data_IF_320016387321
#
_entry.id   IF_320016387321
#
_cell.length_a   1.000
_cell.length_b   1.000
_cell.length_c   1.000
_cell.angle_alpha   90.00
_cell.angle_beta   90.00
_cell.angle_gamma   90.00
#
_symmetry.space_group_name_H-M   'P 1'
#
loop_
_entity.id
_entity.type
_entity.pdbx_description
1 polymer ?
#
# COMPACT_ATOMS: atom_id res chain seq x y z
N UNK A 1 -16.28 -14.02 -8.98
CA UNK A 1 -15.21 -13.14 -8.06
C UNK A 1 -14.05 -13.33 -8.87
N UNK A 2 -12.78 -13.26 -8.31
CA UNK A 2 -11.50 -12.88 -8.79
C UNK A 2 -10.70 -14.44 -7.69
N UNK A 3 -10.10 -15.13 -8.61
CA UNK A 3 -9.13 -16.32 -7.90
C UNK A 3 -8.21 -16.28 -8.15
N UNK A 4 -7.81 -17.07 -7.46
CA UNK A 4 -6.01 -17.00 -7.52
C UNK A 4 -4.91 -15.93 -6.86
N UNK A 5 -5.78 -15.07 -5.91
CA UNK A 5 -5.08 -14.35 -5.79
C UNK A 5 -3.99 -13.88 -4.97
N UNK A 6 -3.17 -13.30 -4.47
CA UNK A 6 -1.80 -13.47 -4.14
C UNK A 6 -1.58 -13.96 -2.47
N UNK A 7 -3.26 -13.40 -1.88
CA UNK A 7 -3.50 -14.34 -0.55
C UNK A 7 -3.36 -15.52 -0.75
N UNK A 8 -4.52 -16.01 -1.41
CA UNK A 8 -4.86 -17.44 -1.52
C UNK A 8 -3.16 -18.28 -1.52
N UNK A 9 -2.41 -17.71 -2.73
CA UNK A 9 -1.12 -18.34 -2.70
C UNK A 9 -0.54 -18.55 -2.07
N UNK A 10 -0.15 -17.39 -1.07
CA UNK A 10 0.29 -17.14 0.14
C UNK A 10 -0.60 -18.04 1.22
N UNK A 11 -1.40 -18.02 1.48
CA UNK A 11 -1.76 -19.43 2.73
C UNK A 11 -1.84 -20.63 2.05
N UNK A 12 -2.03 -20.84 1.20
CA UNK A 12 -1.76 -21.96 0.22
C UNK A 12 -0.47 -22.51 0.32
N UNK A 13 1.17 -21.95 0.50
CA UNK A 13 1.91 -21.69 1.01
C UNK A 13 2.61 -21.56 2.46
N UNK A 14 1.73 -21.38 3.03
CA UNK A 14 1.43 -21.47 4.52
C UNK A 14 2.32 -19.90 5.20
N UNK A 15 2.19 -18.84 4.63
CA UNK A 15 2.61 -17.70 4.71
C UNK A 15 1.84 -17.23 5.85
N UNK A 16 2.17 -16.65 6.91
CA UNK A 16 1.61 -15.82 8.10
C UNK A 16 1.60 -14.63 7.53
N UNK A 17 0.74 -14.38 7.55
CA UNK A 17 0.44 -12.56 7.30
C UNK A 17 -0.50 -11.81 7.81
N UNK A 18 -0.55 -10.33 8.22
CA UNK A 18 -1.16 -9.39 8.53
C UNK A 18 -1.52 -7.90 7.07
N UNK A 19 -2.85 -7.71 7.90
CA UNK A 19 -3.37 -6.55 7.09
C UNK A 19 -3.86 -5.19 8.15
N UNK A 20 -3.24 -4.05 7.87
CA UNK A 20 -3.56 -2.84 8.60
C UNK A 20 -4.06 -1.97 7.86
N UNK A 21 -5.36 -1.72 8.43
CA UNK A 21 -5.47 -0.33 8.09
C UNK A 21 -6.39 0.74 8.70
N UNK A 22 -6.86 1.81 9.03
CA UNK A 22 -8.12 2.36 9.24
C UNK A 22 -9.46 1.91 8.58
N UNK A 23 -10.52 2.41 9.39
CA UNK A 23 -11.74 1.86 9.08
C UNK A 23 -11.91 2.35 7.46
N UNK A 24 -12.08 3.37 6.99
CA UNK A 24 -11.96 3.64 6.08
C UNK A 24 -11.38 3.06 4.52
N UNK A 25 -10.17 2.40 4.73
CA UNK A 25 -9.57 1.56 3.64
C UNK A 25 -9.07 -0.10 4.60
N UNK A 26 -9.83 0.02 5.50
CA UNK A 26 -9.93 -1.39 5.97
C UNK A 26 -10.40 -2.46 4.96
N UNK A 27 -11.90 -2.19 4.58
CA UNK A 27 -12.11 -3.09 3.17
C UNK A 27 -11.00 -2.99 1.73
N UNK A 28 -10.19 -2.39 1.78
CA UNK A 28 -9.01 -2.28 0.96
C UNK A 28 -8.23 -2.83 0.88
N UNK A 29 -7.39 -3.17 2.26
CA UNK A 29 -6.54 -3.96 2.51
C UNK A 29 -6.99 -5.57 2.86
N UNK A 30 -8.47 -5.87 2.94
CA UNK A 30 -9.17 -6.96 2.73
C UNK A 30 -9.74 -7.54 2.20
N UNK A 31 -10.80 -7.38 2.13
CA UNK A 31 -12.10 -7.37 0.69
C UNK A 31 -11.72 -7.28 -0.45
N UNK A 32 -11.58 -6.03 -0.93
CA UNK A 32 -10.96 -5.80 -2.28
C UNK A 32 -9.36 -6.66 -2.95
N UNK A 33 -8.33 -6.12 -1.68
CA UNK A 33 -7.07 -7.22 -2.31
C UNK A 33 -7.66 -8.36 -2.10
N UNK A 34 -8.26 -9.13 -1.43
CA UNK A 34 -8.96 -10.39 -1.73
C UNK A 34 -9.83 -10.71 -3.09
N UNK A 35 -9.82 -10.10 -4.01
CA UNK A 35 -10.67 -9.90 -5.12
C UNK A 35 -12.09 -10.07 -4.95
N UNK A 36 -12.64 -9.22 -3.51
CA UNK A 36 -14.05 -8.99 -3.23
C UNK A 36 -14.49 -10.42 -2.62
N UNK A 37 -13.63 -10.48 -1.70
CA UNK A 37 -13.87 -11.55 -1.12
C UNK A 37 -14.18 -10.91 0.11
N UNK A 38 -14.52 -11.42 1.09
CA UNK A 38 -15.00 -10.78 2.69
C UNK A 38 -14.87 -12.25 2.97
N UNK A 39 -14.09 -11.68 5.05
CA UNK A 39 -13.80 -12.94 5.44
C UNK A 39 -11.82 -12.90 5.57
N UNK A 40 -11.80 -13.76 5.94
CA UNK A 40 -10.09 -14.25 5.93
C UNK A 40 -10.30 -15.74 4.84
N UNK A 41 -9.47 -15.60 3.94
CA UNK A 41 -8.88 -16.87 3.19
C UNK A 41 -8.57 -18.18 4.04
N UNK A 42 -7.20 -17.57 5.15
CA UNK A 42 -7.39 -18.91 6.02
C UNK A 42 -7.15 -17.80 7.46
N UNK A 43 -7.66 -18.02 8.08
CA UNK A 43 -7.53 -17.16 9.50
C UNK A 43 -6.80 -17.66 10.51
N UNK A 44 -6.25 -19.12 10.31
CA UNK A 44 -5.15 -19.03 11.16
C UNK A 44 -3.42 -18.55 10.77
N UNK A 45 -3.68 -18.21 9.32
CA UNK A 45 -2.81 -17.57 9.31
C UNK A 45 -2.51 -16.23 8.49
N UNK A 46 -3.59 -15.67 8.68
CA UNK A 46 -4.15 -14.44 8.30
C UNK A 46 -4.83 -13.64 9.59
N UNK A 47 -3.77 -12.20 10.34
CA UNK A 47 -4.16 -11.35 11.05
C UNK A 47 -4.72 -10.37 10.53
N UNK A 48 -5.88 -9.80 10.57
CA UNK A 48 -6.45 -8.38 10.27
C UNK A 48 -6.83 -7.37 11.41
N UNK A 49 -6.39 -6.32 11.30
CA UNK A 49 -6.38 -4.87 12.28
C UNK A 49 -6.76 -3.87 11.51
N UNK A 50 -8.43 -3.52 12.28
CA UNK A 50 -8.78 -2.47 11.73
C UNK A 50 -8.53 -1.36 13.11
N UNK A 51 -8.62 -0.19 12.73
CA UNK A 51 -8.11 0.82 13.35
C UNK A 51 -9.43 1.97 13.21
N UNK A 52 -10.17 2.14 14.20
CA UNK A 52 -11.18 3.25 14.03
C UNK A 52 -11.11 4.34 13.52
N UNK A 53 -11.83 4.65 12.12
CA UNK A 53 -11.38 6.15 11.75
C UNK A 53 -12.32 7.28 12.23
N UNK A 54 -11.52 8.69 12.68
CA UNK A 54 -12.49 9.71 13.27
C UNK A 54 -13.88 9.76 12.89
N UNK A 55 -14.47 10.03 12.84
CA UNK A 55 -16.10 10.36 12.08
C UNK A 55 -16.09 11.78 12.23
N UNK A 56 -15.52 12.42 11.34
CA UNK A 56 -15.50 13.99 11.08
C UNK A 56 -15.06 13.87 9.55
N UNK A 57 -15.16 15.15 9.00
CA UNK A 57 -14.66 15.39 7.83
C UNK A 57 -13.05 15.69 8.08
N UNK A 58 -11.93 15.15 7.27
CA UNK A 58 -11.08 14.44 7.42
C UNK A 58 -9.70 15.81 7.45
N UNK A 59 -10.03 16.70 6.37
CA UNK A 59 -9.23 17.87 6.62
C UNK A 59 -9.24 18.74 8.01
N UNK A 60 -10.55 18.20 8.86
CA UNK A 60 -10.03 18.91 10.52
C UNK A 60 -9.28 18.25 11.09
N UNK A 61 -9.02 16.46 10.66
CA UNK A 61 -7.91 16.41 11.28
C UNK A 61 -6.56 15.20 10.25
N UNK A 62 -6.42 16.04 9.76
CA UNK A 62 -5.24 15.15 8.42
C UNK A 62 -4.15 13.82 8.32
N UNK A 63 -3.92 14.30 9.63
CA UNK A 63 -3.25 12.93 10.44
C UNK A 63 -4.11 11.86 10.29
N UNK A 64 -4.84 11.72 10.23
CA UNK A 64 -5.82 10.46 10.23
C UNK A 64 -5.38 9.57 11.47
N UNK A 65 -5.92 8.29 10.98
CA UNK A 65 -5.17 7.61 11.73
C UNK A 65 -3.67 6.47 11.15
N UNK A 66 -2.88 7.72 10.74
CA UNK A 66 -1.34 7.46 9.91
C UNK A 66 -0.60 6.45 11.26
N UNK A 67 -0.47 7.64 12.88
CA UNK A 67 0.27 7.01 13.36
C UNK A 67 -0.06 6.03 14.00
N UNK A 68 -1.08 5.67 14.38
CA UNK A 68 -1.53 4.26 14.82
C UNK A 68 -1.47 3.46 13.92
N UNK A 69 -1.96 3.00 12.88
CA UNK A 69 -1.50 2.13 11.58
C UNK A 69 0.18 2.18 11.87
N UNK A 70 1.37 3.11 11.91
CA UNK A 70 2.56 2.60 11.79
C UNK A 70 3.10 1.76 12.97
N UNK A 71 2.53 2.48 14.26
CA UNK A 71 2.94 1.73 15.44
C UNK A 71 2.42 0.58 15.86
N UNK A 72 1.36 0.52 15.39
CA UNK A 72 0.49 -1.26 15.66
C UNK A 72 1.42 -2.33 14.33
N UNK A 73 1.78 -1.38 13.12
CA UNK A 73 2.56 -1.90 12.00
C UNK A 73 4.49 -2.53 12.48
N UNK A 74 4.72 -1.67 13.26
CA UNK A 74 5.77 -2.00 13.97
C UNK A 74 5.86 -3.18 14.99
N UNK A 75 4.70 -2.39 15.63
CA UNK A 75 4.51 -3.98 16.92
C UNK A 75 4.29 -5.06 16.12
N UNK A 76 3.50 -5.57 15.07
CA UNK A 76 3.26 -6.66 14.77
C UNK A 76 5.05 -7.04 13.84
N UNK A 77 5.58 -6.35 13.36
CA UNK A 77 6.97 -6.79 12.69
C UNK A 77 7.93 -6.72 13.64
N UNK A 78 8.18 -6.86 14.67
CA UNK A 78 9.16 -6.53 15.81
C UNK A 78 8.44 -8.62 16.72
N UNK A 79 7.24 -8.91 16.57
CA UNK A 79 6.97 -10.03 16.87
C UNK A 79 7.72 -11.17 15.96
N UNK A 80 8.28 -10.65 14.82
CA UNK A 80 8.76 -11.76 13.83
C UNK A 80 8.00 -13.06 13.64
N UNK A 81 7.04 -12.98 13.90
CA UNK A 81 6.01 -14.03 13.84
C UNK A 81 5.50 -14.43 11.95
N UNK A 82 5.32 -12.88 11.25
CA UNK A 82 4.68 -12.47 10.13
C UNK A 82 6.08 -12.58 8.84
N UNK A 83 4.90 -13.19 7.97
CA UNK A 83 6.21 -13.38 6.54
C UNK A 83 5.83 -12.25 5.56
N UNK A 84 4.57 -11.62 5.75
CA UNK A 84 3.88 -11.01 4.78
C UNK A 84 3.37 -9.90 5.43
N UNK A 85 3.37 -8.89 5.27
CA UNK A 85 2.59 -7.30 5.41
C UNK A 85 2.22 -6.60 4.53
N UNK A 86 0.82 -5.84 4.90
CA UNK A 86 0.32 -4.73 4.04
C UNK A 86 -0.65 -4.10 4.97
N UNK A 87 -0.42 -2.41 4.71
CA UNK A 87 -1.25 -1.41 5.03
C UNK A 87 -1.32 -0.28 4.04
N UNK A 88 -2.29 0.68 4.48
CA UNK A 88 -2.85 1.33 3.59
C UNK A 88 -2.96 2.65 4.63
N UNK A 89 -2.00 3.45 3.81
CA UNK A 89 -2.50 4.87 4.57
C UNK A 89 -3.84 5.72 3.76
N UNK A 90 -4.78 5.96 4.50
CA UNK A 90 -5.87 6.77 3.54
C UNK A 90 -6.04 8.46 3.27
N UNK A 91 -4.64 8.81 3.94
CA UNK A 91 -4.46 10.37 4.53
C UNK A 91 -4.48 10.96 2.79
N UNK A 92 -3.75 10.62 1.94
CA UNK A 92 -3.36 11.44 0.58
C UNK A 92 -5.02 11.37 -0.40
N UNK A 93 -5.35 10.68 -0.22
CA UNK A 93 -6.71 10.31 -0.72
C UNK A 93 -7.86 10.89 -0.06
N UNK A 94 -8.12 10.51 1.24
CA UNK A 94 -9.32 10.74 1.72
C UNK A 94 -9.37 12.27 2.12
N UNK A 95 -8.46 12.89 2.72
CA UNK A 95 -8.07 14.53 2.91
C UNK A 95 -7.92 15.69 1.31
N UNK A 96 -7.42 14.56 0.36
CA UNK A 96 -7.55 14.74 -1.02
C UNK A 96 -9.28 15.12 -1.55
N UNK A 97 -10.16 14.45 -1.40
CA UNK A 97 -10.77 14.46 -1.32
C UNK A 97 -11.74 15.75 -0.91
N UNK A 98 -11.38 16.50 -0.05
CA UNK A 98 -11.70 17.71 0.71
C UNK A 98 -11.63 18.46 -0.20
N UNK A 99 -10.43 18.82 -0.95
CA UNK A 99 -10.06 19.88 -1.62
C UNK A 99 -9.26 20.81 -1.02
N UNK A 100 -8.84 20.81 0.65
CA UNK A 100 -8.04 21.52 1.42
C UNK A 100 -6.48 21.15 1.05
N UNK A 101 -5.78 22.00 0.41
CA UNK A 101 -4.36 22.03 -0.06
C UNK A 101 -4.12 22.37 1.32
N UNK A 102 -3.56 22.86 2.46
CA UNK A 102 -2.89 22.89 3.44
C UNK A 102 -3.08 21.31 4.05
N UNK A 103 -4.46 21.08 4.18
CA UNK A 103 -4.47 19.66 5.44
C UNK A 103 -3.92 18.78 3.95
N UNK A 104 -4.21 18.45 2.82
CA UNK A 104 -3.89 17.39 1.98
C UNK A 104 -2.41 17.40 2.21
N UNK A 105 -1.07 18.62 2.05
CA UNK A 105 0.01 18.73 2.67
C UNK A 105 0.85 18.03 3.49
N UNK A 106 -0.57 18.54 4.89
CA UNK A 106 0.26 17.61 6.36
C UNK A 106 -0.55 16.83 6.41
N UNK A 107 -1.36 16.30 5.85
CA UNK A 107 -1.76 14.37 5.00
C UNK A 107 -0.42 13.83 4.74
N UNK A 108 -0.02 14.03 3.38
CA UNK A 108 1.36 13.88 2.81
C UNK A 108 2.12 13.77 3.45
N UNK A 109 2.94 14.44 4.28
CA UNK A 109 3.73 14.73 5.18
C UNK A 109 3.87 13.71 6.48
N UNK A 110 2.66 13.97 7.00
CA UNK A 110 2.33 13.00 7.68
C UNK A 110 2.58 11.16 8.03
N UNK A 111 1.97 10.99 6.27
CA UNK A 111 2.92 9.46 5.67
C UNK A 111 3.92 9.89 5.14
N UNK A 112 4.71 10.17 4.82
CA UNK A 112 5.95 10.44 4.03
C UNK A 112 6.91 10.12 5.72
N UNK A 113 6.88 10.83 6.86
CA UNK A 113 7.07 10.61 8.08
C UNK A 113 6.70 9.07 8.92
N UNK A 114 5.60 8.67 8.58
CA UNK A 114 5.16 7.43 9.08
C UNK A 114 5.70 5.98 8.13
N UNK A 115 6.07 6.19 7.22
CA UNK A 115 7.02 5.66 5.44
C UNK A 115 8.41 5.37 6.42
N UNK A 116 9.02 6.35 6.97
CA UNK A 116 9.91 6.96 7.07
C UNK A 116 10.42 5.99 7.81
N UNK A 117 9.52 5.71 9.23
CA UNK A 117 10.06 5.14 10.68
C UNK A 117 9.93 3.78 10.12
N UNK A 118 8.76 3.21 9.53
CA UNK A 118 8.48 1.99 8.99
C UNK A 118 9.63 1.24 8.15
N UNK A 119 10.53 1.78 7.14
CA UNK A 119 11.18 1.83 6.35
C UNK A 119 12.82 1.29 7.28
N UNK A 120 12.52 2.14 8.61
CA UNK A 120 13.53 2.40 9.58
C UNK A 120 13.46 1.07 10.23
N UNK A 121 12.34 0.27 10.48
CA UNK A 121 12.10 -0.88 11.40
C UNK A 121 12.39 -2.02 10.31
N UNK A 122 12.28 -2.03 9.22
CA UNK A 122 12.03 -2.74 8.09
C UNK A 122 13.38 -2.93 7.67
N UNK A 123 14.11 -2.41 7.78
CA UNK A 123 16.17 -2.19 7.34
C UNK A 123 16.55 -2.80 8.38
N UNK A 124 16.35 -2.63 9.59
CA UNK A 124 17.28 -3.32 11.47
C UNK A 124 16.55 -5.25 11.40
N UNK A 125 15.48 -4.63 10.40
CA UNK A 125 14.47 -6.79 10.30
C UNK A 125 15.31 -7.28 9.21
N UNK A 126 16.04 -6.80 8.66
CA UNK A 126 16.93 -7.50 7.57
C UNK A 126 15.40 -7.50 6.25
N UNK A 127 14.68 -7.10 6.18
CA UNK A 127 12.84 -7.30 5.75
C UNK A 127 13.26 -6.10 4.42
N UNK A 128 11.92 -6.58 3.19
CA UNK A 128 11.81 -6.04 2.55
C UNK A 128 10.67 -5.16 2.19
N UNK A 129 10.77 -3.92 1.57
CA UNK A 129 9.14 -2.89 1.80
C UNK A 129 9.26 -2.68 0.18
N UNK A 130 8.04 -2.60 -0.29
CA UNK A 130 7.47 -2.33 -1.39
C UNK A 130 6.68 -1.16 -0.99
N UNK A 131 6.74 0.18 -1.77
CA UNK A 131 6.21 1.15 -1.28
C UNK A 131 5.64 1.56 -2.70
N UNK A 132 4.14 1.42 -2.88
CA UNK A 132 3.38 2.06 -4.14
C UNK A 132 2.36 2.74 -3.36
N UNK A 133 1.18 3.24 -4.57
CA UNK A 133 0.45 3.80 -4.44
C UNK A 133 -1.33 3.26 -5.29
N UNK A 134 -2.35 2.78 -4.98
CA UNK A 134 -3.84 2.31 -5.77
C UNK A 134 -3.99 3.09 -6.76
N UNK A 135 -3.67 4.86 -6.51
CA UNK A 135 -3.96 5.51 -7.47
C UNK A 135 -3.63 6.98 -7.11
N UNK A 136 -3.93 7.95 -7.87
CA UNK A 136 -3.34 9.38 -7.59
C UNK A 136 -4.59 10.28 -6.68
N UNK A 137 -4.36 10.99 -5.92
CA UNK A 137 -5.72 12.44 -5.43
C UNK A 137 -4.53 13.92 -5.45
N UNK A 138 -4.36 13.57 -4.08
CA UNK A 138 -3.01 14.58 -3.48
C UNK A 138 -2.26 15.08 -4.26
N UNK A 139 -1.69 14.85 -5.36
CA UNK A 139 -1.17 14.72 -6.12
C UNK A 139 -1.62 15.76 -7.47
N UNK A 140 -3.06 16.28 -7.49
CA UNK A 140 -3.09 17.31 -8.21
C UNK A 140 -4.69 17.73 -7.35
N UNK A 141 -4.59 18.77 -6.60
CA UNK A 141 -5.69 19.51 -5.47
C UNK A 141 -6.01 20.77 -6.52
N UNK A 142 -5.56 21.19 -7.47
CA UNK A 142 -6.30 22.10 -8.57
C UNK A 142 -5.95 22.14 -9.76
N UNK A 143 -6.83 22.54 -10.49
CA UNK A 143 -6.53 23.48 -12.17
C UNK A 143 -6.77 24.79 -12.48
N UNK A 144 -6.09 25.14 -13.25
CA UNK A 144 -6.09 26.60 -13.62
C UNK A 144 -6.98 26.56 -15.00
N UNK A 145 -8.42 26.87 -14.60
CA UNK A 145 -9.31 27.35 -15.89
C UNK A 145 -8.86 27.88 -17.10
N UNK A 146 -9.32 28.23 -18.26
CA UNK A 146 -9.19 29.10 -19.44
C UNK A 146 -9.37 30.55 -19.14
N UNK A 147 -9.94 30.94 -17.92
CA UNK A 147 -9.79 32.53 -17.20
C UNK A 147 -9.13 32.78 -16.62
N UNK A 148 -8.41 31.47 -16.15
CA UNK A 148 -6.84 31.85 -15.20
C UNK A 148 -7.50 31.65 -13.46
N UNK A 149 -8.75 30.84 -13.17
CA UNK A 149 -8.85 30.88 -11.79
C UNK A 149 -9.15 29.48 -11.77
N UNK A 150 -8.25 29.13 -10.42
CA UNK A 150 -7.75 28.06 -9.74
C UNK A 150 -9.31 27.25 -9.12
N UNK A 151 -9.27 26.08 -10.14
CA UNK A 151 -10.62 25.66 -9.83
C UNK A 151 -10.13 24.27 -8.61
N UNK A 152 -10.88 24.08 -7.26
CA UNK A 152 -10.57 22.91 -6.38
C UNK A 152 -10.71 21.68 -7.46
N UNK A 153 -9.79 20.58 -7.40
CA UNK A 153 -10.15 19.01 -7.44
C UNK A 153 -10.29 18.47 -6.31
N UNK A 154 -11.39 17.20 -6.66
CA UNK A 154 -11.39 16.19 -5.25
C UNK A 154 -11.96 15.06 -5.65
N UNK A 155 -11.63 15.07 -6.78
CA UNK A 155 -11.96 13.50 -7.63
C UNK A 155 -9.96 13.04 -8.09
N UNK A 156 -10.01 11.68 -8.15
CA UNK A 156 -8.75 11.17 -8.29
C UNK A 156 -8.38 12.08 -9.77
N UNK A 157 -7.00 11.09 -9.79
CA UNK A 157 -6.09 11.57 -11.13
C UNK A 157 -5.68 10.28 -11.99
N UNK A 158 -5.48 10.77 -13.40
CA UNK A 158 -4.69 9.85 -13.99
C UNK A 158 -3.10 9.81 -13.93
N UNK A 159 -2.80 10.18 -12.85
CA UNK A 159 -1.14 10.03 -12.60
C UNK A 159 -0.21 9.11 -12.68
N UNK A 160 1.02 8.50 -12.82
CA UNK A 160 1.55 7.46 -12.43
C UNK A 160 1.56 7.44 -11.01
N UNK A 161 1.36 6.56 -10.48
CA UNK A 161 1.69 6.05 -9.12
C UNK A 161 3.21 5.54 -8.77
N UNK A 162 4.23 5.46 -7.93
CA UNK A 162 5.65 5.71 -7.61
C UNK A 162 5.46 3.79 -7.34
N UNK A 163 6.61 3.08 -7.68
CA UNK A 163 6.71 1.88 -7.11
C UNK A 163 8.56 2.03 -6.55
N UNK A 164 8.54 1.62 -5.35
CA UNK A 164 9.80 1.86 -5.10
C UNK A 164 10.23 0.33 -3.93
N UNK A 165 11.07 -0.04 -4.44
CA UNK A 165 11.54 -1.37 -3.66
C UNK A 165 12.70 -0.60 -2.47
N UNK A 166 12.48 -1.06 -1.17
CA UNK A 166 13.68 -1.03 -0.28
C UNK A 166 13.90 -2.44 0.01
N UNK A 167 15.39 -2.98 -0.14
CA UNK A 167 16.09 -4.13 0.12
C UNK A 167 17.26 -3.86 0.45
N UNK A 168 17.11 -3.97 1.85
CA UNK A 168 18.32 -3.65 2.68
C UNK A 168 19.62 -4.59 2.14
N UNK A 169 19.43 -5.90 2.12
CA UNK A 169 20.22 -7.17 1.52
C UNK A 169 20.59 -7.02 -0.02
N UNK A 170 19.84 -5.84 -0.90
CA UNK A 170 19.89 -6.15 -2.31
C UNK A 170 21.86 -6.27 -2.63
N UNK A 171 21.98 -6.75 -3.40
CA UNK A 171 23.44 -7.39 -3.78
C UNK A 171 23.72 -7.47 -5.68
N UNK A 172 22.37 -6.84 -6.05
CA UNK A 172 22.15 -6.66 -7.95
C UNK A 172 22.15 -7.89 -8.17
N UNK A 173 21.21 -8.87 -7.33
CA UNK A 173 20.55 -10.33 -7.91
C UNK A 173 19.87 -10.36 -8.61
N UNK A 174 19.03 -8.92 -8.54
CA UNK A 174 17.76 -8.30 -9.24
C UNK A 174 17.90 -7.10 -10.04
N UNK A 175 17.02 -6.65 -11.37
CA UNK A 175 17.03 -5.16 -11.92
C UNK A 175 15.72 -5.04 -12.02
N UNK A 176 15.15 -3.42 -12.44
CA UNK A 176 14.09 -3.82 -13.23
C UNK A 176 13.66 -4.24 -14.61
N UNK A 177 12.60 -5.16 -14.33
CA UNK A 177 12.46 -6.02 -15.60
C UNK A 177 12.08 -4.61 -17.05
N UNK A 178 12.58 -5.00 -18.42
CA UNK A 178 12.31 -4.06 -19.39
C UNK A 178 10.94 -4.50 -20.03
N UNK A 179 9.82 -4.18 -19.52
CA UNK A 179 8.18 -3.87 -19.52
C UNK A 179 8.07 -3.14 -20.28
N UNK A 180 7.25 -3.38 -21.33
CA UNK A 180 6.55 -2.23 -22.23
C UNK A 180 5.54 -1.91 -21.81
N UNK A 181 4.66 -2.57 -21.30
CA UNK A 181 3.50 -1.98 -20.05
C UNK A 181 3.44 -2.38 -19.32
N UNK A 182 3.86 -1.19 -18.16
CA UNK A 182 3.59 -1.52 -16.51
C UNK A 182 2.31 -0.84 -15.79
N UNK A 183 1.83 -1.84 -14.71
CA UNK A 183 0.96 -1.63 -14.21
C UNK A 183 0.62 -2.24 -12.51
N UNK A 184 -0.50 -1.83 -12.02
CA UNK A 184 -0.99 -2.40 -10.61
C UNK A 184 -0.62 -4.35 -10.48
N UNK A 185 -0.90 -4.34 -11.55
CA UNK A 185 -1.12 -6.06 -11.52
C UNK A 185 0.39 -6.36 -11.68
N UNK A 186 0.86 -6.46 -12.12
CA UNK A 186 2.61 -6.34 -12.08
C UNK A 186 2.83 -6.54 -10.23
N UNK A 187 2.49 -5.80 -9.64
CA UNK A 187 2.70 -5.68 -8.13
C UNK A 187 2.72 -6.91 -7.69
N UNK A 188 1.93 -7.96 -7.86
CA UNK A 188 1.54 -9.26 -7.26
C UNK A 188 2.50 -10.38 -7.50
N UNK A 189 3.30 -10.05 -9.00
CA UNK A 189 3.96 -11.22 -9.41
C UNK A 189 5.40 -10.42 -8.36
N UNK A 190 5.46 -9.46 -8.48
CA UNK A 190 6.53 -8.76 -8.21
C UNK A 190 6.94 -9.19 -6.28
N UNK A 191 6.26 -9.21 -5.39
CA UNK A 191 5.81 -9.13 -4.11
C UNK A 191 6.43 -10.83 -4.25
N UNK A 192 5.72 -12.00 -4.46
CA UNK A 192 6.07 -13.05 -5.37
C UNK A 192 7.42 -13.78 -4.97
N UNK A 193 8.01 -12.90 -5.95
CA UNK A 193 9.42 -12.80 -6.27
C UNK A 193 10.84 -12.42 -5.21
N UNK A 194 10.61 -11.55 -4.78
CA UNK A 194 10.41 -10.83 -3.77
C UNK A 194 11.07 -11.44 -2.66
N UNK A 195 9.81 -12.35 -1.82
CA UNK A 195 9.89 -13.46 -1.12
C UNK A 195 9.90 -14.89 -1.22
N UNK A 196 10.84 -14.81 -2.57
CA UNK A 196 11.52 -16.41 -3.39
C UNK A 196 10.47 -17.38 -3.66
N UNK A 197 9.17 -16.64 -4.15
CA UNK A 197 8.49 -17.90 -4.94
C UNK A 197 8.37 -17.44 -6.27
N UNK A 198 8.01 -18.23 -7.11
CA UNK A 198 7.44 -18.37 -8.79
C UNK A 198 5.87 -17.71 -8.79
N UNK A 199 6.36 -16.35 -10.09
CA UNK A 199 4.76 -16.09 -9.79
C UNK A 199 3.60 -17.22 -10.01
N UNK A 200 2.56 -16.77 -10.06
CA UNK A 200 1.25 -17.97 -10.45
C UNK A 200 1.04 -17.75 -11.71
N UNK A 201 0.71 -19.06 -12.37
CA UNK A 201 0.28 -19.02 -14.01
C UNK A 201 -0.93 -17.93 -14.27
N UNK A 202 -0.73 -17.20 -15.17
CA UNK A 202 -1.26 -16.00 -15.81
C UNK A 202 -1.20 -14.60 -15.40
N UNK A 203 -0.60 -14.52 -13.91
CA UNK A 203 0.00 -13.29 -13.41
C UNK A 203 0.34 -12.33 -14.69
N UNK A 204 0.14 -10.85 -14.73
CA UNK A 204 1.40 -10.31 -15.42
C UNK A 204 2.52 -10.08 -15.17
N UNK A 205 3.99 -10.30 -15.99
CA UNK A 205 5.38 -10.37 -15.61
C UNK A 205 5.61 -9.40 -14.12
N UNK A 206 6.70 -9.54 -13.35
CA UNK A 206 7.19 -9.42 -12.10
C UNK A 206 7.69 -7.81 -12.80
N UNK A 207 7.66 -6.47 -11.96
CA UNK A 207 8.44 -5.64 -12.24
C UNK A 207 10.22 -5.54 -12.19
N UNK A 208 10.30 -6.90 -11.37
CA UNK A 208 11.70 -7.36 -11.67
C UNK A 208 12.30 -8.39 -12.31
N UNK A 209 13.52 -8.20 -12.23
CA UNK A 209 13.65 -10.07 -12.90
C UNK A 209 15.09 -10.04 -12.68
N UNK A 210 15.33 -11.71 -12.15
CA UNK A 210 16.48 -12.20 -11.43
C UNK A 210 17.84 -12.03 -12.18
N UNK A 211 19.14 -12.08 -12.22
CA UNK A 211 20.11 -11.99 -12.96
C UNK A 211 21.00 -12.97 -12.36
#
# INVERSE_FOLDING_TARGET
AIERTVSEYLCASGVTSFAVSETQKFGHVTYFWNGNRSGYIDKSLERYIEIPSDRIRFDRAPKMKAIEIKDTVISLLEQGKYRFGRLNFANGDMVGHTGVMDAAITAVETVDRCVGELLDIVKKLDGIAVVTADHGNADLMFSIEKDGKKSVKTSHTLNPVPFVIVDPQYKGEYRMAQLKERGLSNVAATLLNLMGYEKVENYDPSLIEFI
#
